data_IF_496748410855
#
_entry.id   IF_496748410855
#
_cell.length_a   1.000
_cell.length_b   1.000
_cell.length_c   1.000
_cell.angle_alpha   90.00
_cell.angle_beta   90.00
_cell.angle_gamma   90.00
#
_symmetry.space_group_name_H-M   'P 1'
#
loop_
_entity.id
_entity.type
_entity.pdbx_description
1 polymer ?
#
# COMPACT_ATOMS: atom_id res chain seq x y z
N UNK A 1 5.06 18.26 -12.91
CA UNK A 1 6.43 17.70 -12.61
C UNK A 1 5.87 16.32 -11.85
N UNK A 2 5.85 14.94 -12.09
CA UNK A 2 5.39 14.60 -10.67
C UNK A 2 6.67 14.87 -9.81
N UNK A 3 5.91 15.00 -8.30
CA UNK A 3 7.19 15.51 -7.12
C UNK A 3 7.83 13.68 -7.27
N UNK A 4 9.32 14.70 -6.68
CA UNK A 4 10.19 13.43 -6.68
C UNK A 4 9.84 12.63 -5.68
N UNK A 5 9.77 13.73 -4.35
CA UNK A 5 8.79 12.89 -3.31
C UNK A 5 8.30 11.79 -3.45
N UNK A 6 7.15 11.92 -3.86
CA UNK A 6 6.48 10.48 -4.51
C UNK A 6 6.74 9.42 -4.81
N UNK A 7 7.53 9.63 -5.54
CA UNK A 7 7.97 8.86 -6.20
C UNK A 7 9.53 7.87 -5.46
N UNK A 8 10.15 8.60 -4.70
CA UNK A 8 10.91 7.99 -3.49
C UNK A 8 10.54 7.45 -2.54
N UNK A 9 8.67 7.57 -1.81
CA UNK A 9 7.93 6.79 -1.29
C UNK A 9 7.24 5.74 -1.78
N UNK A 10 7.18 5.45 -3.38
CA UNK A 10 7.12 4.30 -3.78
C UNK A 10 7.96 3.41 -3.97
N UNK A 11 9.10 3.88 -4.14
CA UNK A 11 10.26 2.73 -4.15
C UNK A 11 10.52 2.24 -2.82
N UNK A 12 10.47 3.37 -1.56
CA UNK A 12 10.19 2.57 -0.63
C UNK A 12 9.89 1.59 -0.32
N UNK A 13 8.15 1.86 -0.37
CA UNK A 13 7.28 1.09 -0.22
C UNK A 13 7.46 -0.40 -1.30
N UNK A 14 7.40 -0.09 -2.08
CA UNK A 14 7.84 -1.46 -3.15
C UNK A 14 8.86 -2.87 -2.46
N UNK A 15 10.20 -2.05 -1.67
CA UNK A 15 11.33 -2.80 -1.18
C UNK A 15 10.84 -3.17 0.00
N UNK A 16 9.93 -2.18 0.92
CA UNK A 16 9.63 -3.10 1.87
C UNK A 16 8.46 -4.43 1.38
N UNK A 17 7.40 -4.23 0.66
CA UNK A 17 6.23 -5.15 0.28
C UNK A 17 7.29 -6.19 -0.10
N UNK A 18 8.50 -6.07 -1.02
CA UNK A 18 9.02 -7.31 -1.60
C UNK A 18 9.98 -8.06 -0.59
N UNK A 19 10.00 -7.57 0.56
CA UNK A 19 10.76 -8.06 1.42
C UNK A 19 9.53 -9.40 2.40
N UNK A 20 9.82 -10.72 2.61
CA UNK A 20 8.90 -11.29 2.91
C UNK A 20 7.94 -10.83 4.50
N UNK A 21 6.98 -10.48 4.01
CA UNK A 21 5.93 -10.14 5.71
C UNK A 21 6.10 -10.80 6.86
N UNK A 22 6.15 -12.45 6.48
CA UNK A 22 6.19 -12.78 7.56
C UNK A 22 7.70 -12.16 8.37
N UNK A 23 8.48 -11.94 8.03
CA UNK A 23 10.00 -11.19 8.59
C UNK A 23 9.72 -9.67 9.00
N UNK A 24 8.92 -9.19 8.39
CA UNK A 24 8.27 -7.27 8.17
C UNK A 24 8.18 -7.00 9.88
N UNK A 25 9.16 -6.01 10.37
CA UNK A 25 9.49 -5.68 11.17
C UNK A 25 8.03 -4.46 11.26
N UNK A 26 6.85 -5.16 12.29
CA UNK A 26 5.45 -4.48 13.05
C UNK A 26 5.51 -2.92 12.66
N UNK A 27 6.76 -2.50 13.56
CA UNK A 27 6.93 -1.03 13.23
C UNK A 27 7.16 -0.56 12.14
N UNK A 28 8.06 -0.96 11.08
CA UNK A 28 8.60 -0.57 9.72
C UNK A 28 6.86 -0.26 9.17
N UNK A 29 6.29 -1.50 9.05
CA UNK A 29 4.63 -1.70 8.32
C UNK A 29 3.92 -0.53 8.85
N UNK A 30 3.59 -0.54 9.97
CA UNK A 30 2.78 0.74 10.86
C UNK A 30 3.41 2.11 10.64
N UNK A 31 4.97 2.59 10.24
CA UNK A 31 5.62 3.63 9.39
C UNK A 31 4.86 3.89 8.49
N UNK A 32 5.01 2.41 7.42
CA UNK A 32 4.67 3.17 5.87
C UNK A 32 3.32 3.41 6.03
N UNK A 33 2.38 2.62 6.96
CA UNK A 33 0.96 2.68 6.61
C UNK A 33 0.71 4.55 7.05
N UNK A 34 1.26 4.56 7.98
CA UNK A 34 1.02 6.12 8.66
C UNK A 34 1.64 7.40 7.75
N UNK A 35 2.72 7.24 6.92
CA UNK A 35 3.03 7.80 5.85
C UNK A 35 1.86 7.53 5.09
N UNK A 36 1.51 6.60 4.10
CA UNK A 36 0.20 6.80 3.06
C UNK A 36 -0.97 7.61 3.68
N UNK A 37 -1.20 7.33 5.06
CA UNK A 37 -2.14 7.98 5.62
C UNK A 37 -2.30 9.47 5.44
N UNK A 38 -0.86 9.94 5.83
CA UNK A 38 -1.07 11.40 6.13
C UNK A 38 -0.69 12.21 4.07
N UNK A 39 -0.27 11.27 3.04
CA UNK A 39 -0.65 11.31 1.76
C UNK A 39 -1.70 11.53 1.47
N UNK A 40 -2.62 10.35 1.42
CA UNK A 40 -3.79 10.67 0.72
C UNK A 40 -4.93 10.79 2.08
N UNK A 41 -5.27 11.27 2.73
CA UNK A 41 -5.89 12.34 3.56
C UNK A 41 -7.11 12.92 2.80
N UNK A 42 -8.12 11.75 3.17
CA UNK A 42 -9.48 12.57 2.91
C UNK A 42 -9.86 11.94 1.19
N UNK A 43 -8.73 10.30 0.97
CA UNK A 43 -9.75 9.69 -0.37
C UNK A 43 -10.29 8.20 0.33
N UNK A 44 -11.05 7.51 0.01
CA UNK A 44 -11.66 6.21 0.46
C UNK A 44 -10.26 5.10 0.65
N UNK A 45 -8.82 5.40 0.06
CA UNK A 45 -7.93 4.34 0.53
C UNK A 45 -7.38 4.77 2.14
N UNK A 46 -7.85 5.88 2.40
CA UNK A 46 -6.96 6.59 3.85
C UNK A 46 -7.70 5.82 4.93
N UNK A 47 -9.30 5.25 4.55
CA UNK A 47 -10.05 4.77 5.32
C UNK A 47 -9.46 3.25 5.44
N UNK A 48 -9.38 2.95 4.92
CA UNK A 48 -8.85 1.31 4.34
C UNK A 48 -7.77 1.05 5.07
N UNK A 49 -6.56 2.04 4.85
CA UNK A 49 -4.97 1.98 5.27
C UNK A 49 -5.44 2.03 6.88
N UNK A 50 -6.04 2.80 7.52
CA UNK A 50 -6.63 3.04 9.27
C UNK A 50 -6.64 1.39 9.67
N UNK A 51 -7.98 1.03 8.95
CA UNK A 51 -8.50 -0.55 9.07
C UNK A 51 -7.35 -1.38 9.38
N UNK A 52 -5.96 -1.43 7.99
CA UNK A 52 -5.10 -2.08 7.86
C UNK A 52 -4.02 -1.89 9.15
N UNK A 53 -3.85 -1.05 9.74
CA UNK A 53 -2.86 -0.40 10.53
C UNK A 53 -3.62 -0.84 12.03
N UNK A 54 -4.85 -1.14 12.15
CA UNK A 54 -5.56 -1.80 13.55
C UNK A 54 -5.19 -3.04 13.33
N UNK A 55 -5.83 -3.63 12.51
CA UNK A 55 -6.17 -5.56 11.88
C UNK A 55 -4.25 -5.54 12.56
N UNK A 56 -3.71 -5.14 11.65
CA UNK A 56 -2.32 -5.20 11.83
C UNK A 56 -1.80 -5.11 13.72
N UNK A 57 -2.29 -4.29 14.42
CA UNK A 57 -2.18 -4.18 15.87
C UNK A 57 -3.08 -5.02 16.71
N UNK A 58 -3.67 -5.65 15.95
CA UNK A 58 -4.86 -6.07 16.82
C UNK A 58 -4.72 -7.79 16.64
N UNK A 59 -3.44 -7.92 15.87
CA UNK A 59 -2.79 -9.31 15.21
C UNK A 59 -4.27 -10.57 14.51
N UNK A 60 -5.21 -9.47 13.82
CA UNK A 60 -6.18 -10.16 13.66
C UNK A 60 -5.75 -10.82 11.75
N UNK A 61 -5.49 -11.89 11.64
CA UNK A 61 -4.88 -12.16 10.13
C UNK A 61 -6.00 -12.13 9.10
N UNK A 62 -7.25 -13.25 9.59
CA UNK A 62 -8.16 -12.89 8.54
C UNK A 62 -8.74 -11.00 7.98
N UNK A 63 -9.14 -10.58 9.22
CA UNK A 63 -9.46 -9.17 8.83
C UNK A 63 -7.93 -8.83 7.71
N UNK A 64 -6.38 -8.42 8.71
CA UNK A 64 -5.52 -8.68 7.61
C UNK A 64 -5.00 -8.88 6.08
N UNK A 65 -5.54 -9.79 5.68
CA UNK A 65 -5.91 -10.96 4.66
C UNK A 65 -6.91 -10.14 3.70
N UNK A 66 -8.22 -9.68 4.36
CA UNK A 66 -9.03 -9.12 3.44
C UNK A 66 -8.67 -7.90 3.14
N UNK A 67 -8.15 -6.79 4.28
CA UNK A 67 -7.97 -5.75 3.84
C UNK A 67 -6.71 -4.84 2.97
N UNK A 68 -5.66 -6.13 2.97
CA UNK A 68 -4.47 -6.27 2.08
C UNK A 68 -4.79 -6.57 0.97
N UNK A 69 -5.72 -7.60 0.50
CA UNK A 69 -6.41 -7.68 -0.83
C UNK A 69 -6.94 -6.22 -1.10
N UNK A 70 -7.19 -5.80 -0.72
CA UNK A 70 -8.76 -4.43 -1.09
C UNK A 70 -8.08 -3.27 -1.34
N UNK A 71 -7.01 -2.89 -0.17
CA UNK A 71 -6.35 -2.22 -0.51
C UNK A 71 -5.19 -2.63 -1.71
N UNK A 72 -4.90 -3.58 -2.23
CA UNK A 72 -4.18 -3.85 -3.38
C UNK A 72 -4.92 -3.91 -4.67
N UNK A 73 -6.14 -4.19 -4.83
CA UNK A 73 -7.23 -3.68 -5.84
C UNK A 73 -7.07 -2.40 -6.01
N UNK A 74 -7.71 -1.24 -4.82
CA UNK A 74 -7.94 -0.15 -5.11
C UNK A 74 -6.55 0.46 -5.33
N UNK A 75 -5.54 0.82 -4.66
CA UNK A 75 -4.40 0.82 -5.11
C UNK A 75 -3.94 0.54 -7.08
N UNK A 76 -4.06 -0.35 -7.02
CA UNK A 76 -4.09 -0.70 -8.46
C UNK A 76 -4.81 -0.18 -10.04
N UNK A 77 -6.57 0.16 -9.19
CA UNK A 77 -7.53 0.94 -9.42
C UNK A 77 -7.07 2.76 -9.49
N UNK A 78 -6.43 3.11 -8.52
CA UNK A 78 -5.39 4.38 -8.55
C UNK A 78 -4.70 4.46 -10.01
N UNK A 79 -3.98 3.57 -9.80
CA UNK A 79 -2.89 3.55 -11.11
C UNK A 79 -3.27 3.71 -12.43
N UNK A 80 -4.83 3.34 -12.77
CA UNK A 80 -5.69 3.68 -13.88
C UNK A 80 -5.74 5.15 -14.01
N UNK A 81 -6.03 5.48 -13.23
CA UNK A 81 -5.91 7.48 -12.95
C UNK A 81 -5.01 7.95 -13.02
N UNK A 82 -4.02 7.46 -12.21
CA UNK A 82 -2.46 8.69 -12.72
C UNK A 82 -2.23 7.80 -14.06
N UNK A 83 -2.61 7.36 -15.27
CA UNK A 83 -2.15 7.18 -16.27
C UNK A 83 -3.10 7.87 -17.10
N UNK A 84 -4.58 8.36 -16.79
CA UNK A 84 -5.14 9.54 -17.65
C UNK A 84 -4.60 10.65 -17.26
N UNK A 85 -4.15 10.74 -16.14
CA UNK A 85 -3.38 12.30 -15.89
C UNK A 85 -2.01 12.24 -16.55
N UNK A 86 -1.63 11.77 -16.97
CA UNK A 86 -0.26 11.25 -17.99
C UNK A 86 0.88 11.26 -17.08
N UNK A 87 0.59 10.51 -15.85
CA UNK A 87 1.84 10.41 -15.04
C UNK A 87 1.85 8.80 -15.13
N UNK A 88 2.62 8.69 -16.23
CA UNK A 88 2.74 7.21 -16.37
C UNK A 88 3.67 6.07 -15.70
N UNK A 89 4.96 7.16 -15.37
CA UNK A 89 6.20 6.43 -14.33
C UNK A 89 5.48 6.29 -12.61
N UNK A 90 4.76 7.07 -12.60
CA UNK A 90 4.01 7.38 -11.09
C UNK A 90 2.67 5.51 -11.15
N UNK A 91 1.98 5.59 -12.35
CA UNK A 91 0.97 4.68 -12.43
C UNK A 91 1.94 3.25 -12.29
N UNK A 92 3.15 3.18 -13.14
CA UNK A 92 3.59 1.68 -13.02
C UNK A 92 3.87 1.36 -11.46
N UNK A 93 4.39 2.71 -10.85
CA UNK A 93 5.04 1.94 -9.38
C UNK A 93 3.77 2.08 -8.12
N UNK A 94 2.02 2.85 -8.48
CA UNK A 94 1.38 2.71 -8.30
C UNK A 94 0.97 0.97 -8.37
N UNK A 95 0.87 0.84 -9.51
CA UNK A 95 0.08 -0.88 -9.98
C UNK A 95 1.01 -2.19 -9.44
N UNK A 96 2.17 -1.69 -9.41
CA UNK A 96 3.26 -2.64 -8.39
C UNK A 96 3.00 -2.84 -7.41
N UNK A 97 2.75 -1.61 -6.12
CA UNK A 97 2.35 -1.70 -4.92
C UNK A 97 0.86 -2.34 -5.13
N UNK A 98 0.40 -2.07 -5.33
CA UNK A 98 -0.85 -2.90 -5.79
C UNK A 98 -1.21 -4.31 -5.91
N UNK A 99 0.07 -4.76 -6.60
CA UNK A 99 0.58 -6.24 -6.90
C UNK A 99 0.69 -6.89 -5.42
N UNK A 100 1.81 -6.12 -5.09
CA UNK A 100 2.43 -6.41 -3.82
C UNK A 100 1.77 -6.43 -2.75
N UNK A 101 0.57 -5.48 -2.40
CA UNK A 101 -0.69 -5.88 -1.37
C UNK A 101 -1.31 -7.41 -1.75
N UNK A 102 -2.08 -6.86 -2.92
CA UNK A 102 -1.94 -8.79 -3.03
C UNK A 102 -1.71 -9.54 -2.95
N UNK A 103 -0.38 -9.84 -3.13
CA UNK A 103 0.47 -11.02 -2.89
C UNK A 103 0.65 -11.19 -1.55
N UNK A 104 1.10 -10.23 -0.84
CA UNK A 104 1.42 -9.98 0.23
C UNK A 104 0.08 -10.97 1.23
N UNK A 105 -1.53 -10.35 1.04
CA UNK A 105 -2.75 -11.64 1.61
C UNK A 105 -2.52 -12.48 1.54
N UNK A 106 -2.26 -12.86 0.50
CA UNK A 106 -2.08 -13.90 -0.02
C UNK A 106 -1.17 -15.08 0.64
N UNK A 107 0.00 -14.68 1.36
CA UNK A 107 1.18 -15.15 2.43
C UNK A 107 0.99 -14.68 3.78
N UNK A 108 -0.82 -14.21 4.25
CA UNK A 108 -0.37 -13.91 5.63
C UNK A 108 -1.13 -15.24 6.21
N UNK A 109 -0.49 -16.41 6.57
CA UNK A 109 -0.84 -17.39 7.04
C UNK A 109 -0.58 -17.18 9.06
#
# INVERSE_FOLDING_TARGET
>A
MPDTTQTTDFDSTINLLQQDLSSVDLALAINIIERWEHQLQGTDIFEDLMELKQAILNGNLTELENLLRDLGEDTTATADSAREDGANEVAVKIEQIGKLLSQASQNVQ
#
